data_IF_474062873758
#
_entry.id   IF_474062873758
#
_cell.length_a   1.000
_cell.length_b   1.000
_cell.length_c   1.000
_cell.angle_alpha   90.00
_cell.angle_beta   90.00
_cell.angle_gamma   90.00
#
_symmetry.space_group_name_H-M   'P 1'
#
loop_
_entity.id
_entity.type
_entity.pdbx_description
1 polymer ?
#
# COMPACT_ATOMS: atom_id res chain seq x y z
N UNK A 1 -15.81 1.23 -55.82
CA UNK A 1 -15.40 0.48 -54.76
C UNK A 1 -16.13 0.20 -53.98
N UNK A 2 -16.95 -1.17 -53.93
CA UNK A 2 -17.90 -1.52 -53.07
C UNK A 2 -17.18 -2.07 -51.77
N UNK A 3 -17.94 -1.39 -50.13
CA UNK A 3 -17.61 -1.90 -48.99
C UNK A 3 -18.32 -2.92 -48.71
N UNK A 4 -17.90 -4.33 -48.55
CA UNK A 4 -18.13 -5.36 -48.31
C UNK A 4 -18.09 -5.27 -46.49
N UNK A 5 -19.78 -4.94 -46.03
CA UNK A 5 -19.81 -5.18 -44.30
C UNK A 5 -20.64 -6.76 -43.85
N UNK A 6 -19.34 -7.14 -43.97
CA UNK A 6 -20.20 -8.74 -43.21
C UNK A 6 -20.12 -8.47 -42.00
N UNK A 7 -21.61 -8.80 -41.88
CA UNK A 7 -22.71 -8.64 -40.69
C UNK A 7 -22.43 -10.34 -40.05
N UNK A 8 -21.46 -10.41 -39.51
CA UNK A 8 -21.40 -11.62 -38.17
C UNK A 8 -22.95 -11.66 -37.57
N UNK A 9 -23.64 -13.03 -37.51
CA UNK A 9 -24.28 -13.20 -36.84
C UNK A 9 -24.32 -13.52 -35.29
N UNK A 10 -25.34 -12.63 -34.33
CA UNK A 10 -24.82 -12.90 -33.12
C UNK A 10 -24.76 -14.29 -32.47
N UNK A 11 -25.49 -15.27 -33.59
CA UNK A 11 -25.60 -16.77 -32.71
C UNK A 11 -24.08 -17.35 -33.14
N UNK A 12 -23.58 -16.73 -33.99
CA UNK A 12 -21.56 -16.91 -34.10
C UNK A 12 -21.38 -16.69 -32.98
N UNK A 13 -21.28 -15.80 -32.01
CA UNK A 13 -20.32 -15.49 -31.23
C UNK A 13 -20.74 -16.17 -29.67
N UNK A 14 -22.00 -16.84 -30.16
CA UNK A 14 -22.12 -17.70 -28.66
C UNK A 14 -21.52 -18.98 -28.64
N UNK A 15 -21.48 -19.11 -29.87
CA UNK A 15 -20.97 -20.72 -30.55
C UNK A 15 -19.52 -20.56 -29.84
N UNK A 16 -18.35 -19.90 -30.46
CA UNK A 16 -17.33 -20.02 -30.24
C UNK A 16 -16.78 -19.68 -28.33
N UNK A 17 -17.74 -19.46 -27.41
CA UNK A 17 -17.81 -19.22 -26.25
C UNK A 17 -17.74 -20.92 -25.15
N UNK A 18 -17.77 -21.89 -26.05
CA UNK A 18 -18.51 -22.91 -25.82
C UNK A 18 -17.51 -23.81 -25.53
N UNK A 19 -15.97 -23.52 -25.96
CA UNK A 19 -14.36 -24.23 -25.76
C UNK A 19 -13.60 -23.66 -25.00
N UNK A 20 -14.02 -23.51 -23.55
CA UNK A 20 -12.86 -23.74 -22.79
C UNK A 20 -12.90 -24.22 -21.64
N UNK A 21 -14.04 -25.21 -21.20
CA UNK A 21 -14.30 -25.55 -19.81
C UNK A 21 -12.80 -26.33 -19.24
N UNK A 22 -11.61 -25.98 -19.88
CA UNK A 22 -10.38 -26.70 -19.22
C UNK A 22 -10.44 -26.11 -17.72
N UNK A 23 -10.70 -26.37 -16.54
CA UNK A 23 -11.08 -25.61 -15.58
C UNK A 23 -9.52 -25.55 -14.98
N UNK A 24 -9.62 -24.42 -14.72
CA UNK A 24 -8.47 -23.92 -14.37
C UNK A 24 -8.22 -24.92 -12.75
N UNK A 25 -7.94 -25.82 -13.26
CA UNK A 25 -7.46 -27.26 -11.58
C UNK A 25 -5.83 -25.97 -10.70
N UNK A 26 -6.33 -24.86 -10.13
CA UNK A 26 -5.21 -24.57 -9.60
C UNK A 26 -4.51 -26.18 -8.64
N UNK A 27 -3.32 -26.07 -8.94
CA UNK A 27 -3.08 -27.42 -8.09
C UNK A 27 -3.16 -26.96 -6.53
N UNK A 28 -3.79 -28.03 -6.19
CA UNK A 28 -3.86 -28.54 -4.93
C UNK A 28 -2.59 -28.62 -4.57
N UNK A 29 -2.24 -27.39 -2.79
CA UNK A 29 -1.09 -27.51 -2.99
C UNK A 29 -0.49 -29.12 -1.77
N UNK A 30 0.63 -29.48 -2.56
CA UNK A 30 1.05 -30.56 -2.65
C UNK A 30 1.41 -30.51 -0.68
N UNK A 31 1.29 -30.49 0.11
CA UNK A 31 1.54 -30.03 1.91
C UNK A 31 0.34 -29.99 2.50
N UNK A 32 0.68 -30.43 3.56
CA UNK A 32 -0.56 -30.53 4.56
C UNK A 32 -0.69 -29.06 4.85
N UNK A 33 -1.82 -28.74 4.42
CA UNK A 33 -2.56 -27.15 4.93
C UNK A 33 -2.48 -27.17 6.23
N UNK A 34 -2.42 -28.41 7.16
CA UNK A 34 -2.49 -27.76 9.07
C UNK A 34 -1.30 -27.00 9.49
N UNK A 35 0.05 -27.02 8.53
CA UNK A 35 1.19 -26.76 8.34
C UNK A 35 1.15 -24.99 8.75
N UNK A 36 0.41 -24.25 8.57
CA UNK A 36 0.14 -23.01 8.90
C UNK A 36 1.21 -22.39 9.70
N UNK A 37 2.62 -21.61 9.32
CA UNK A 37 3.14 -20.69 10.20
C UNK A 37 2.26 -20.52 11.49
N UNK A 38 2.88 -20.95 12.48
CA UNK A 38 1.57 -20.14 13.62
C UNK A 38 2.27 -18.83 13.87
N UNK A 39 3.44 -18.52 13.46
CA UNK A 39 3.37 -16.59 13.06
C UNK A 39 2.75 -16.13 12.39
N UNK A 40 1.62 -16.67 11.24
CA UNK A 40 0.59 -16.26 10.36
C UNK A 40 -0.88 -16.12 11.19
N UNK A 41 -0.74 -16.71 12.22
CA UNK A 41 -2.02 -16.85 12.82
C UNK A 41 -1.89 -15.66 13.77
N UNK A 42 -3.07 -14.94 13.35
CA UNK A 42 -3.06 -13.78 14.62
C UNK A 42 -2.59 -12.46 13.66
N UNK A 43 -1.68 -12.15 12.78
CA UNK A 43 -1.01 -11.10 12.51
C UNK A 43 -1.76 -9.78 12.31
N UNK A 44 -1.47 -8.86 13.17
CA UNK A 44 -1.88 -7.43 13.12
C UNK A 44 -1.73 -6.53 12.34
N UNK A 45 -0.41 -6.89 11.66
CA UNK A 45 0.40 -6.33 10.89
C UNK A 45 1.35 -6.57 9.80
N UNK A 46 1.33 -5.77 8.88
CA UNK A 46 2.21 -6.30 7.36
C UNK A 46 3.12 -5.45 6.95
N UNK A 47 4.38 -5.56 6.73
CA UNK A 47 5.51 -4.22 6.17
C UNK A 47 5.67 -5.21 5.18
N UNK A 48 5.74 -4.18 3.74
CA UNK A 48 6.22 -4.95 2.85
C UNK A 48 7.43 -3.82 2.15
N UNK A 49 8.61 -3.70 1.78
CA UNK A 49 9.47 -3.34 1.62
C UNK A 49 10.44 -2.41 2.27
N UNK A 50 10.47 -3.06 3.60
CA UNK A 50 11.46 -2.50 4.67
C UNK A 50 12.28 -3.13 5.56
N UNK A 51 13.14 -3.37 4.84
CA UNK A 51 14.04 -4.29 4.61
C UNK A 51 15.15 -4.02 6.17
N UNK A 52 15.03 -3.23 6.94
CA UNK A 52 15.40 -2.93 8.39
C UNK A 52 14.25 -2.79 9.27
N UNK A 53 13.26 -2.42 8.91
CA UNK A 53 12.26 -2.54 10.18
C UNK A 53 12.16 -3.88 10.76
N UNK A 54 12.95 -3.79 11.79
CA UNK A 54 13.07 -5.49 12.39
C UNK A 54 12.67 -5.39 13.82
N UNK A 55 12.09 -4.44 14.21
CA UNK A 55 11.79 -4.43 15.80
C UNK A 55 10.18 -4.23 15.76
N UNK A 56 10.06 -5.25 16.73
CA UNK A 56 7.93 -4.90 16.95
C UNK A 56 8.00 -3.59 16.99
N UNK A 57 6.81 -2.91 16.38
CA UNK A 57 7.01 -1.27 16.12
C UNK A 57 5.65 -1.05 17.31
N UNK A 58 6.44 -0.65 18.21
CA UNK A 58 5.71 -0.83 20.00
C UNK A 58 5.17 -1.51 20.60
N UNK A 59 5.57 -2.94 20.40
CA UNK A 59 5.23 -4.08 21.15
C UNK A 59 4.11 -4.65 20.31
N UNK A 60 4.20 -4.61 19.15
CA UNK A 60 2.82 -5.08 17.88
C UNK A 60 3.82 -6.38 17.17
N UNK A 61 3.14 -7.33 17.47
CA UNK A 61 3.45 -8.56 16.06
C UNK A 61 3.32 -7.94 14.99
N UNK A 62 4.43 -7.51 14.03
CA UNK A 62 4.49 -7.58 12.85
C UNK A 62 5.39 -7.91 12.14
N UNK A 63 5.40 -8.03 10.70
CA UNK A 63 5.97 -9.34 9.92
C UNK A 63 6.89 -8.40 9.03
N UNK A 64 7.90 -8.31 8.34
CA UNK A 64 8.36 -7.70 7.02
C UNK A 64 8.28 -8.95 6.13
N UNK A 65 7.60 -8.82 5.35
CA UNK A 65 6.82 -9.76 4.58
C UNK A 65 7.97 -10.14 3.75
N UNK A 66 8.78 -9.11 3.28
CA UNK A 66 10.05 -9.88 2.29
C UNK A 66 11.61 -10.08 2.75
N UNK A 67 11.29 -9.48 4.06
CA UNK A 67 12.56 -10.15 5.55
C UNK A 67 12.17 -11.67 6.00
N UNK A 68 11.08 -12.01 6.64
CA UNK A 68 11.16 -13.00 7.57
C UNK A 68 10.22 -14.20 7.08
N UNK A 69 9.35 -13.96 5.94
CA UNK A 69 8.96 -14.15 5.01
C UNK A 69 10.35 -15.29 3.58
N UNK A 70 10.98 -14.35 3.60
CA UNK A 70 12.04 -13.46 2.43
C UNK A 70 12.04 -14.92 1.97
N UNK A 71 11.96 -14.86 0.14
CA UNK A 71 12.95 -16.00 -0.47
C UNK A 71 12.66 -15.44 -2.22
N UNK A 72 12.54 -16.61 -3.06
CA UNK A 72 11.95 -16.11 -4.35
C UNK A 72 10.41 -16.52 -4.42
N UNK A 73 9.47 -16.99 -3.71
CA UNK A 73 8.28 -16.89 -3.40
C UNK A 73 7.85 -15.90 -2.54
N UNK A 74 8.82 -14.78 -2.28
CA UNK A 74 8.41 -13.42 -1.57
C UNK A 74 8.11 -12.76 -3.09
N UNK A 75 8.88 -13.39 -4.10
CA UNK A 75 9.33 -11.78 -4.96
C UNK A 75 7.61 -11.23 -5.76
N UNK A 76 7.34 -10.38 -5.61
CA UNK A 76 6.22 -9.71 -5.60
C UNK A 76 6.36 -9.28 -7.22
N UNK A 77 7.49 -9.37 -8.14
CA UNK A 77 7.14 -9.41 -9.40
C UNK A 77 6.66 -10.77 -10.22
N UNK A 78 6.96 -11.84 -9.06
CA UNK A 78 6.43 -12.90 -9.68
C UNK A 78 4.67 -13.05 -8.94
N UNK A 79 4.02 -14.20 -10.41
CA UNK A 79 2.76 -14.35 -9.85
C UNK A 79 2.22 -15.16 -8.34
N UNK A 80 3.30 -15.68 -8.07
CA UNK A 80 3.54 -16.48 -7.03
C UNK A 80 4.17 -15.64 -5.68
N UNK A 81 4.55 -14.76 -5.75
CA UNK A 81 4.92 -13.69 -4.54
C UNK A 81 3.79 -12.93 -4.70
N UNK A 82 2.84 -12.44 -5.59
CA UNK A 82 1.73 -11.66 -5.54
C UNK A 82 0.76 -12.46 -4.49
N UNK A 83 0.75 -13.66 -5.68
CA UNK A 83 -0.28 -14.61 -4.45
C UNK A 83 -0.18 -14.57 -3.02
N UNK A 84 1.05 -14.84 -3.00
CA UNK A 84 2.01 -15.02 -1.18
C UNK A 84 1.34 -13.50 -0.35
N UNK A 85 1.25 -12.78 -1.17
CA UNK A 85 1.51 -11.15 -0.53
C UNK A 85 -0.13 -10.76 -0.41
N UNK A 86 -1.22 -11.32 -1.51
CA UNK A 86 -2.40 -10.81 -1.44
C UNK A 86 -3.07 -11.98 -0.22
N UNK A 87 -2.43 -13.46 -0.13
CA UNK A 87 -2.81 -13.89 1.13
C UNK A 87 -2.61 -13.78 2.17
N UNK A 88 -1.70 -12.96 2.61
CA UNK A 88 -1.08 -12.54 3.50
C UNK A 88 -2.30 -11.40 3.97
N UNK A 89 -2.13 -10.60 3.01
CA UNK A 89 -3.27 -9.51 2.98
C UNK A 89 -4.45 -9.54 3.45
N UNK A 90 -5.25 -10.64 2.43
CA UNK A 90 -6.54 -11.04 2.94
C UNK A 90 -6.39 -11.96 4.58
N UNK A 91 -5.35 -12.26 5.36
CA UNK A 91 -6.24 -12.86 6.59
C UNK A 91 -5.48 -11.62 7.52
N UNK A 92 -4.99 -10.36 7.30
CA UNK A 92 -5.32 -9.91 8.10
C UNK A 92 -6.80 -9.22 8.47
N UNK A 93 -6.62 -9.02 9.61
CA UNK A 93 -7.99 -8.62 10.57
C UNK A 93 -8.73 -7.11 10.05
N UNK A 94 -10.03 -6.88 10.31
CA UNK A 94 -9.94 -5.30 10.17
C UNK A 94 -9.55 -4.35 11.50
N UNK A 95 -9.43 -3.15 10.83
CA UNK A 95 -8.80 -2.21 11.78
C UNK A 95 -7.16 -2.90 11.94
N UNK A 96 -6.80 -3.98 11.27
CA UNK A 96 -5.10 -4.24 10.94
C UNK A 96 -4.39 -3.37 10.12
N UNK A 97 -2.98 -3.32 10.32
CA UNK A 97 -2.36 -2.19 10.08
C UNK A 97 -1.21 -2.67 8.74
N UNK A 98 -1.17 -1.80 7.25
CA UNK A 98 -0.12 -2.54 6.78
C UNK A 98 0.83 -1.39 6.51
N UNK A 99 2.16 -1.39 6.14
CA UNK A 99 2.82 -0.62 5.76
C UNK A 99 3.28 -0.84 4.53
N UNK A 100 3.39 0.04 3.17
CA UNK A 100 3.88 -0.58 1.73
C UNK A 100 5.01 0.42 1.52
N UNK A 101 5.92 -0.38 1.00
CA UNK A 101 7.19 0.52 0.30
C UNK A 101 7.24 -0.06 -1.44
N UNK A 102 6.42 0.32 -2.01
CA UNK A 102 7.03 -0.52 -3.31
C UNK A 102 8.25 0.35 -3.76
N UNK A 103 8.65 0.06 -4.84
CA UNK A 103 10.22 0.00 -5.37
C UNK A 103 9.70 1.45 -6.28
N UNK A 104 10.95 2.17 -5.75
CA UNK A 104 10.18 3.87 -6.02
C UNK A 104 11.50 4.37 -7.13
N UNK A 105 12.20 3.31 -7.46
CA UNK A 105 13.53 3.52 -7.97
C UNK A 105 13.43 4.02 -9.45
N UNK A 106 12.86 3.36 -10.02
CA UNK A 106 12.03 3.78 -11.50
C UNK A 106 11.32 5.00 -11.34
N UNK A 107 10.56 5.55 -10.55
CA UNK A 107 9.80 6.56 -10.71
C UNK A 107 10.41 7.74 -10.07
N UNK A 108 11.68 7.83 -9.47
CA UNK A 108 12.19 9.52 -8.80
C UNK A 108 13.51 9.89 -9.86
N UNK A 109 13.58 11.22 -9.55
CA UNK A 109 14.15 12.04 -10.67
C UNK A 109 15.60 11.37 -11.29
N UNK A 110 16.23 10.84 -10.81
CA UNK A 110 17.28 9.88 -10.73
C UNK A 110 16.90 9.27 -11.93
N UNK A 111 16.13 8.31 -12.21
CA UNK A 111 16.05 7.67 -12.80
C UNK A 111 14.78 7.84 -14.29
N UNK A 112 14.42 9.08 -14.05
CA UNK A 112 13.21 9.90 -15.42
C UNK A 112 14.02 9.41 -16.96
N UNK A 113 15.37 10.23 -16.68
CA UNK A 113 16.26 10.05 -18.29
C UNK A 113 16.21 8.95 -18.81
N UNK A 114 16.68 7.30 -17.87
CA UNK A 114 16.49 5.88 -18.60
C UNK A 114 14.96 5.64 -18.50
N UNK A 115 14.41 6.48 -18.16
CA UNK A 115 13.14 5.19 -17.92
C UNK A 115 11.82 6.24 -18.88
N UNK A 116 12.59 7.35 -19.14
CA UNK A 116 11.62 8.03 -20.25
C UNK A 116 10.01 8.59 -19.22
N UNK A 117 10.00 8.45 -17.74
CA UNK A 117 8.67 9.04 -17.04
C UNK A 117 8.62 10.54 -17.24
N UNK A 118 7.63 11.07 -17.31
CA UNK A 118 7.23 12.19 -17.47
C UNK A 118 5.58 12.35 -16.22
N UNK A 119 5.40 13.73 -16.01
CA UNK A 119 4.21 13.88 -15.80
C UNK A 119 2.89 13.45 -16.29
N UNK A 120 2.92 13.96 -17.59
CA UNK A 120 2.32 13.48 -19.17
C UNK A 120 2.20 12.43 -19.80
N UNK A 121 3.89 11.72 -19.35
CA UNK A 121 3.99 10.14 -19.68
C UNK A 121 4.23 9.55 -18.53
N UNK A 122 3.60 9.20 -17.39
CA UNK A 122 4.08 8.22 -16.05
C UNK A 122 4.17 6.88 -16.54
N UNK A 123 3.99 6.66 -17.60
CA UNK A 123 3.93 5.34 -17.48
C UNK A 123 5.27 4.55 -18.01
N UNK A 124 6.02 5.82 -18.95
CA UNK A 124 7.42 6.10 -19.32
C UNK A 124 7.75 5.15 -20.62
N UNK A 125 9.01 4.81 -21.37
CA UNK A 125 9.45 3.71 -21.45
C UNK A 125 9.11 2.24 -21.42
N UNK A 126 7.90 1.62 -22.12
CA UNK A 126 7.74 0.25 -22.00
C UNK A 126 9.21 -0.90 -22.43
N UNK A 127 10.04 -0.58 -23.29
CA UNK A 127 11.27 -0.77 -23.66
C UNK A 127 11.88 -1.48 -22.57
N UNK A 128 12.05 0.03 -21.91
CA UNK A 128 13.10 -0.38 -21.08
C UNK A 128 12.74 -1.18 -19.27
N UNK A 129 13.54 -2.14 -19.13
CA UNK A 129 13.28 -3.43 -17.97
C UNK A 129 12.73 -2.89 -16.92
N UNK A 130 13.52 -1.95 -16.58
CA UNK A 130 13.34 -0.89 -15.31
C UNK A 130 11.78 -0.10 -14.98
N UNK A 131 11.11 0.20 -16.33
CA UNK A 131 10.17 1.18 -16.42
C UNK A 131 9.01 -0.51 -16.08
N UNK A 132 8.90 -1.56 -17.02
CA UNK A 132 7.68 -2.25 -17.13
C UNK A 132 7.95 -2.75 -15.64
N UNK A 133 9.22 -3.01 -14.70
CA UNK A 133 9.11 -3.76 -13.52
C UNK A 133 8.24 -2.69 -12.71
N UNK A 134 8.34 -1.41 -12.67
CA UNK A 134 7.75 -0.44 -11.88
C UNK A 134 6.77 -0.28 -12.01
N UNK A 135 6.15 -0.22 -13.50
CA UNK A 135 4.78 -0.57 -13.48
C UNK A 135 3.83 -1.51 -12.76
N UNK A 136 4.60 -3.26 -13.30
CA UNK A 136 3.68 -4.29 -12.86
C UNK A 136 4.02 -4.38 -11.05
N UNK A 137 5.17 -3.47 -10.24
CA UNK A 137 5.08 -3.86 -9.01
C UNK A 137 4.12 -2.69 -8.56
N UNK A 138 4.06 -1.51 -8.69
CA UNK A 138 2.91 -0.24 -8.53
C UNK A 138 1.70 -0.89 -8.72
N UNK A 139 1.19 -1.47 -9.82
CA UNK A 139 0.08 -2.05 -10.32
C UNK A 139 -0.28 -2.92 -8.94
N UNK A 140 0.56 -4.31 -8.61
CA UNK A 140 0.49 -5.17 -7.74
C UNK A 140 0.13 -4.29 -6.22
N UNK A 141 1.24 -3.72 -5.96
CA UNK A 141 0.98 -2.86 -4.60
C UNK A 141 -0.42 -1.88 -4.05
N UNK A 142 -0.85 -1.59 -5.59
CA UNK A 142 -2.08 -1.21 -5.49
C UNK A 142 -3.52 -1.64 -5.51
N UNK A 143 -3.41 -3.38 -5.70
CA UNK A 143 -4.50 -4.03 -5.78
C UNK A 143 -4.45 -4.54 -4.00
N UNK A 144 -3.69 -4.92 -3.75
CA UNK A 144 -3.12 -5.40 -2.34
C UNK A 144 -3.83 -3.95 -1.65
N UNK A 145 -3.54 -2.66 -1.86
CA UNK A 145 -4.32 -1.45 -0.76
C UNK A 145 -5.79 -1.42 -1.44
N UNK A 146 -6.29 -1.52 -2.72
CA UNK A 146 -7.73 -1.97 -2.68
C UNK A 146 -8.48 -2.74 -1.95
N UNK A 147 -7.74 -4.20 -1.33
CA UNK A 147 -8.06 -5.40 -0.67
C UNK A 147 -7.84 -4.75 0.47
N UNK A 148 -7.11 -4.00 1.36
CA UNK A 148 -6.72 -3.17 2.54
C UNK A 148 -7.45 -2.45 2.91
N UNK A 149 -7.58 -1.29 1.97
CA UNK A 149 -8.82 -0.45 2.28
C UNK A 149 -10.39 -1.26 2.13
N UNK A 150 -10.77 -2.73 1.39
CA UNK A 150 -12.07 -2.73 1.36
C UNK A 150 -12.39 -4.22 2.85
N UNK A 151 -10.96 -4.24 3.20
CA UNK A 151 -11.17 -4.77 4.86
C UNK A 151 -10.88 -3.94 5.93
N UNK A 152 -11.31 -2.75 5.93
CA UNK A 152 -11.38 -1.77 6.68
C UNK A 152 -10.04 -1.75 7.33
N UNK A 153 -8.52 -1.94 6.53
CA UNK A 153 -7.36 -1.84 7.22
C UNK A 153 -6.94 -0.46 6.82
N UNK A 154 -6.05 -0.07 7.99
CA UNK A 154 -5.28 1.25 8.22
C UNK A 154 -4.02 0.65 7.45
N UNK A 155 -3.56 1.54 6.21
CA UNK A 155 -2.49 1.38 5.13
C UNK A 155 -1.69 2.80 5.32
N UNK A 156 -0.45 2.39 5.00
CA UNK A 156 0.35 3.48 4.26
C UNK A 156 1.00 2.90 3.03
N UNK A 157 1.21 4.25 1.83
CA UNK A 157 2.01 3.74 0.92
C UNK A 157 3.38 4.93 1.22
N UNK A 158 4.51 4.23 1.25
CA UNK A 158 5.84 5.82 1.09
C UNK A 158 6.12 5.82 -0.17
N UNK A 159 6.62 6.93 -0.39
CA UNK A 159 7.21 7.14 -1.69
C UNK A 159 8.39 8.63 -1.32
N UNK A 160 9.14 8.57 -1.80
CA UNK A 160 9.85 9.68 -2.22
C UNK A 160 9.21 11.31 -2.61
N UNK A 161 9.09 12.11 -2.35
CA UNK A 161 8.50 13.80 -2.96
C UNK A 161 8.67 13.85 -4.18
N UNK A 162 10.27 13.08 -5.03
CA UNK A 162 10.13 13.61 -6.25
C UNK A 162 9.84 12.47 -7.15
N UNK A 163 8.90 11.12 -6.55
CA UNK A 163 8.35 9.93 -7.18
C UNK A 163 7.73 10.39 -8.25
N UNK A 164 7.39 9.35 -9.55
CA UNK A 164 6.21 10.03 -10.19
C UNK A 164 4.83 9.11 -10.07
N UNK A 165 5.11 7.87 -8.59
CA UNK A 165 4.04 7.20 -8.71
C UNK A 165 2.37 7.42 -8.18
N UNK A 166 2.57 8.52 -7.62
CA UNK A 166 1.18 8.56 -7.71
C UNK A 166 0.56 9.27 -9.40
N UNK A 167 1.46 9.60 -10.25
CA UNK A 167 0.67 9.35 -11.68
C UNK A 167 0.29 8.55 -12.31
N UNK A 168 0.56 7.49 -11.73
CA UNK A 168 0.73 5.76 -12.44
C UNK A 168 -0.69 5.70 -12.63
N UNK A 169 -1.37 5.15 -13.87
CA UNK A 169 -2.46 5.27 -14.09
C UNK A 169 -3.85 4.63 -12.94
N UNK A 170 -3.44 3.06 -12.44
CA UNK A 170 -4.15 2.46 -11.49
C UNK A 170 -3.87 3.43 -9.98
N UNK A 171 -2.93 4.43 -9.63
CA UNK A 171 -2.78 4.80 -8.35
C UNK A 171 -3.72 6.22 -8.50
N UNK A 172 -3.96 6.89 -9.75
CA UNK A 172 -5.49 7.91 -10.14
C UNK A 172 -6.76 7.32 -9.80
N UNK A 173 -6.75 5.98 -10.60
CA UNK A 173 -7.90 5.02 -10.51
C UNK A 173 -8.03 4.65 -8.64
N UNK A 174 -7.16 4.70 -8.21
CA UNK A 174 -7.36 4.51 -6.38
C UNK A 174 -7.48 5.59 -5.80
N UNK A 175 -7.17 6.63 -6.48
CA UNK A 175 -7.09 8.20 -5.64
C UNK A 175 -8.86 8.57 -5.88
N UNK A 176 -9.29 8.37 -7.25
CA UNK A 176 -10.47 8.76 -7.40
C UNK A 176 -11.76 7.59 -6.53
N UNK A 177 -11.64 6.21 -6.43
CA UNK A 177 -11.96 5.77 -5.61
C UNK A 177 -11.90 5.56 -4.02
N UNK A 178 -10.81 5.62 -3.40
CA UNK A 178 -10.45 5.86 -2.23
C UNK A 178 -9.92 7.04 -1.42
N UNK A 179 -10.81 7.20 -0.43
CA UNK A 179 -10.72 8.42 0.43
C UNK A 179 -8.83 8.14 0.24
N UNK A 180 -8.11 9.25 0.59
CA UNK A 180 -6.76 8.68 0.56
C UNK A 180 -6.36 10.44 0.83
N UNK A 181 -5.34 10.12 2.41
CA UNK A 181 -4.70 11.13 3.53
C UNK A 181 -3.05 11.36 2.49
N UNK A 182 -2.82 12.45 2.10
CA UNK A 182 -1.38 12.57 2.11
C UNK A 182 -0.47 13.52 3.07
N UNK A 183 0.15 12.94 3.50
CA UNK A 183 0.83 13.71 4.08
C UNK A 183 2.58 13.92 3.62
N UNK A 184 3.41 15.22 4.01
CA UNK A 184 4.74 15.39 3.51
C UNK A 184 5.47 15.18 4.62
N UNK A 185 6.50 14.78 5.01
CA UNK A 185 7.43 14.23 6.12
C UNK A 185 9.00 14.75 5.49
N UNK A 186 9.82 15.26 6.01
CA UNK A 186 11.49 14.17 6.09
C UNK A 186 11.46 13.39 7.07
N UNK A 187 12.29 12.48 6.30
CA UNK A 187 12.77 10.85 7.17
C UNK A 187 14.02 11.44 8.11
N UNK A 188 14.24 12.50 8.02
CA UNK A 188 15.37 12.87 9.01
C UNK A 188 14.83 13.34 10.49
N UNK A 189 13.91 14.17 10.16
CA UNK A 189 12.95 14.47 11.43
C UNK A 189 12.30 13.02 11.97
N UNK A 190 12.94 11.97 11.73
CA UNK A 190 12.72 10.69 12.72
C UNK A 190 13.65 9.86 12.58
N UNK A 191 14.79 10.33 12.29
CA UNK A 191 16.60 9.88 12.76
C UNK A 191 16.92 9.25 11.45
N UNK A 192 16.44 9.63 10.66
CA UNK A 192 17.49 9.50 9.45
C UNK A 192 18.69 9.94 9.33
N UNK A 193 20.07 10.02 8.58
CA UNK A 193 21.07 10.37 8.90
C UNK A 193 21.10 11.62 7.62
N UNK A 194 20.16 11.52 6.81
CA UNK A 194 20.12 12.31 5.74
C UNK A 194 18.79 13.14 5.18
N UNK A 195 18.61 14.18 4.87
CA UNK A 195 17.62 14.39 4.25
C UNK A 195 16.44 13.74 2.97
N UNK A 196 15.85 13.33 3.78
CA UNK A 196 14.90 12.54 2.54
C UNK A 196 13.01 13.19 2.63
N UNK A 197 13.17 13.88 2.02
CA UNK A 197 11.46 14.14 1.68
C UNK A 197 10.69 13.30 1.05
N UNK A 198 9.65 12.84 1.47
CA UNK A 198 8.79 11.71 1.38
C UNK A 198 7.34 12.20 1.80
N UNK A 199 6.62 11.11 0.72
CA UNK A 199 4.87 11.77 0.90
C UNK A 199 4.86 10.20 1.54
N UNK A 200 3.78 10.49 2.22
CA UNK A 200 2.76 9.04 2.98
C UNK A 200 1.84 9.60 2.34
N UNK A 201 0.64 7.64 1.95
CA UNK A 201 -0.65 7.67 1.50
C UNK A 201 -0.90 7.02 2.29
N UNK A 202 -2.01 7.41 2.94
CA UNK A 202 -2.65 6.30 3.81
C UNK A 202 -4.54 6.49 3.94
N UNK A 203 -4.84 5.42 4.26
CA UNK A 203 -6.63 5.43 4.73
C UNK A 203 -7.26 6.40 5.58
N UNK A 204 -6.10 6.55 6.86
CA UNK A 204 -6.40 7.69 7.84
C UNK A 204 -6.13 8.36 7.97
N UNK A 205 -6.31 9.82 8.85
CA UNK A 205 -6.15 10.95 9.29
C UNK A 205 -5.14 10.69 10.50
N UNK A 206 -5.02 9.36 10.96
CA UNK A 206 -3.94 9.49 12.09
C UNK A 206 -2.70 9.43 11.49
N UNK A 207 -1.98 9.76 10.53
CA UNK A 207 -0.94 10.09 9.97
C UNK A 207 -0.39 11.42 10.45
N UNK A 208 -1.86 12.42 10.33
CA UNK A 208 -1.42 13.94 10.68
C UNK A 208 -1.13 14.38 12.42
N UNK A 209 -0.87 12.81 12.93
CA UNK A 209 -0.13 13.37 14.00
C UNK A 209 0.70 13.05 14.63
N UNK A 210 1.74 12.84 12.79
CA UNK A 210 3.49 12.49 12.90
C UNK A 210 3.80 13.33 13.45
N UNK A 211 4.10 14.72 12.90
CA UNK A 211 4.93 15.65 12.86
C UNK A 211 4.96 15.53 14.79
N UNK A 212 3.95 15.18 15.68
CA UNK A 212 4.11 15.30 17.37
C UNK A 212 5.27 14.68 17.42
N UNK A 213 5.71 13.52 16.72
CA UNK A 213 7.10 12.55 17.13
C UNK A 213 8.23 12.83 16.22
N UNK A 214 8.28 13.57 15.88
CA UNK A 214 9.87 14.30 15.77
C UNK A 214 10.29 14.46 16.54
N UNK A 215 11.81 14.17 15.99
CA UNK A 215 13.02 14.05 16.62
C UNK A 215 14.21 15.13 15.77
N UNK A 216 14.99 15.85 17.06
CA UNK A 216 16.06 16.78 16.70
C UNK A 216 17.19 15.59 16.04
N UNK A 217 18.02 15.46 15.16
CA UNK A 217 18.59 14.96 14.76
C UNK A 217 20.28 16.04 14.00
N UNK A 218 20.99 15.39 14.43
CA UNK A 218 22.33 16.41 13.29
C UNK A 218 22.51 15.31 12.13
N UNK A 219 22.34 16.07 11.00
CA UNK A 219 21.83 15.92 9.51
C UNK A 219 23.90 15.30 9.97
N UNK A 220 23.96 14.16 8.89
CA UNK A 220 25.25 13.35 8.18
C UNK A 220 25.88 14.06 7.28
N UNK A 221 26.81 14.38 6.67
CA UNK A 221 27.09 14.45 5.73
C UNK A 221 27.36 13.88 4.74
N UNK A 222 26.64 13.32 3.63
CA UNK A 222 26.85 12.04 3.30
C UNK A 222 26.79 12.41 1.46
N UNK A 223 27.01 11.44 0.46
CA UNK A 223 27.14 11.54 -1.01
C UNK A 223 25.81 10.66 -1.77
N UNK A 224 24.85 11.36 -1.56
CA UNK A 224 23.73 10.85 -1.87
C UNK A 224 23.53 10.95 -3.19
N UNK A 225 24.10 11.70 -4.06
CA UNK A 225 24.07 11.88 -5.95
C UNK A 225 25.17 12.50 -6.81
N UNK A 226 25.64 11.76 -7.19
CA UNK A 226 27.18 11.99 -7.45
C UNK A 226 26.84 12.69 -8.93
N UNK A 227 27.33 13.69 -9.48
CA UNK A 227 27.73 14.64 -11.25
C UNK A 227 28.65 14.43 -11.42
N UNK A 228 28.67 13.91 -12.72
CA UNK A 228 29.74 13.43 -13.74
C UNK A 228 29.69 13.75 -14.79
N UNK A 229 31.23 13.87 -15.79
CA UNK A 229 30.81 14.35 -17.26
C UNK A 229 31.21 12.94 -17.79
N UNK A 230 30.61 12.65 -18.88
CA UNK A 230 30.57 10.97 -19.31
C UNK A 230 32.10 11.35 -20.78
N UNK A 231 32.30 10.94 -20.80
CA UNK A 231 33.53 10.67 -22.60
C UNK A 231 33.01 11.46 -23.65
N UNK A 232 32.18 11.86 -23.39
CA UNK A 232 31.17 12.54 -24.47
C UNK A 232 30.90 14.29 -24.07
N UNK A 233 31.20 13.99 -22.99
CA UNK A 233 31.32 15.57 -22.47
C UNK A 233 30.14 15.81 -21.68
N UNK A 234 29.26 15.07 -21.84
CA UNK A 234 28.13 15.46 -21.43
C UNK A 234 27.69 15.48 -19.92
N UNK A 235 26.93 16.28 -19.37
CA UNK A 235 26.93 16.28 -17.27
C UNK A 235 25.17 15.04 -17.31
N UNK A 236 25.90 14.60 -16.69
CA UNK A 236 25.05 12.89 -16.01
C UNK A 236 25.08 13.12 -14.59
N UNK A 237 24.17 12.46 -14.13
CA UNK A 237 23.44 12.65 -12.97
C UNK A 237 23.61 10.98 -12.39
N UNK A 238 24.37 10.28 -11.23
CA UNK A 238 23.71 9.14 -10.91
C UNK A 238 23.66 8.91 -9.01
N UNK A 239 23.62 7.73 -8.49
CA UNK A 239 23.11 7.90 -7.40
C UNK A 239 24.93 7.92 -6.30
N UNK A 240 25.15 8.46 -5.86
CA UNK A 240 26.21 8.45 -4.66
C UNK A 240 26.82 7.15 -4.16
N UNK A 241 28.14 7.29 -3.38
CA UNK A 241 28.42 6.10 -2.80
C UNK A 241 27.39 5.30 -1.45
N UNK A 242 26.26 7.07 -0.79
CA UNK A 242 25.98 6.17 0.59
C UNK A 242 24.45 6.60 -0.04
N UNK A 243 23.79 6.18 -1.53
CA UNK A 243 22.25 6.35 -1.50
C UNK A 243 21.88 5.39 -1.35
N UNK A 244 22.69 3.78 -1.35
CA UNK A 244 22.16 2.33 -0.99
C UNK A 244 22.18 2.57 0.59
N UNK A 245 22.59 2.30 1.36
CA UNK A 245 22.86 2.15 3.06
C UNK A 245 21.69 3.20 3.37
N UNK A 246 21.74 4.33 2.69
CA UNK A 246 20.18 5.77 3.02
C UNK A 246 18.87 4.61 3.24
N UNK A 247 18.78 3.97 2.13
CA UNK A 247 17.55 3.07 1.98
C UNK A 247 16.77 2.43 3.36
N UNK A 248 17.76 2.57 4.44
CA UNK A 248 16.70 1.69 5.58
C UNK A 248 15.97 3.10 6.18
N UNK A 249 14.74 2.66 6.68
CA UNK A 249 14.14 3.76 7.29
C UNK A 249 14.36 3.61 8.75
N UNK A 250 14.56 4.79 9.27
CA UNK A 250 14.99 5.24 10.62
C UNK A 250 13.55 4.63 11.84
N UNK A 251 14.47 3.94 13.04
CA UNK A 251 13.26 3.33 13.94
C UNK A 251 12.41 4.39 14.51
N UNK A 252 12.41 5.54 14.86
CA UNK A 252 11.75 6.94 15.03
C UNK A 252 10.51 6.70 13.91
N UNK A 253 10.99 6.39 12.76
CA UNK A 253 9.89 6.62 11.97
C UNK A 253 9.01 5.36 11.95
N UNK A 254 9.30 4.11 12.09
CA UNK A 254 8.44 3.04 12.90
C UNK A 254 7.65 3.51 13.86
N UNK A 255 8.57 4.08 15.30
CA UNK A 255 7.62 4.21 16.17
C UNK A 255 6.64 5.13 16.28
N UNK A 256 6.84 6.37 15.77
CA UNK A 256 6.18 7.31 15.80
C UNK A 256 4.82 6.78 15.02
N UNK A 257 4.74 6.17 13.52
CA UNK A 257 3.43 5.17 13.09
C UNK A 257 3.23 4.48 14.04
N UNK A 258 3.62 3.77 14.99
CA UNK A 258 3.30 2.97 15.76
C UNK A 258 2.17 3.85 16.75
N UNK A 259 2.72 4.64 17.51
CA UNK A 259 1.53 5.46 18.49
C UNK A 259 1.06 6.44 18.01
N UNK A 260 1.23 6.96 16.28
CA UNK A 260 0.18 7.71 15.97
C UNK A 260 -1.16 6.70 15.90
N UNK A 261 -1.37 5.45 15.51
CA UNK A 261 -1.71 4.40 15.33
C UNK A 261 -2.53 3.53 16.48
N UNK A 262 -1.84 4.02 17.56
CA UNK A 262 -2.44 3.42 19.31
C UNK A 262 -3.26 4.13 19.41
N UNK A 263 -2.93 5.82 19.27
CA UNK A 263 -3.70 7.15 19.60
C UNK A 263 -5.05 6.51 19.05
N UNK A 264 -5.23 6.54 17.77
CA UNK A 264 -6.51 6.31 17.21
C UNK A 264 -7.03 4.92 17.45
N UNK A 265 -6.47 3.79 17.59
CA UNK A 265 -7.23 2.68 17.89
C UNK A 265 -7.45 2.97 18.99
N UNK A 266 -6.98 3.51 20.12
CA UNK A 266 -7.61 3.48 21.98
C UNK A 266 -9.00 4.75 21.78
N UNK A 267 -9.19 5.43 20.88
CA UNK A 267 -10.17 6.79 21.14
C UNK A 267 -10.85 5.88 19.91
N UNK A 268 -11.03 5.27 19.03
CA UNK A 268 -11.71 4.28 18.18
C UNK A 268 -12.45 3.30 19.25
N UNK A 269 -11.83 2.32 20.24
CA UNK A 269 -12.18 1.23 21.13
C UNK A 269 -13.11 2.24 22.05
N UNK A 270 -12.40 3.45 23.03
CA UNK A 270 -13.47 4.23 23.89
C UNK A 270 -14.67 4.64 23.21
N UNK A 271 -14.76 5.11 22.28
CA UNK A 271 -16.08 5.30 21.30
C UNK A 271 -16.97 4.02 21.56
N UNK A 272 -16.60 3.19 20.48
CA UNK A 272 -17.26 2.19 20.24
C UNK A 272 -17.96 1.22 21.99
N UNK A 273 -16.90 1.20 22.63
CA UNK A 273 -17.60 1.01 24.29
C UNK A 273 -18.60 2.34 24.98
N UNK A 274 -18.05 3.13 24.83
CA UNK A 274 -19.25 4.34 24.93
C UNK A 274 -20.61 3.75 24.34
N UNK A 275 -20.76 3.85 22.63
CA UNK A 275 -21.51 3.67 22.19
C UNK A 275 -22.62 2.26 22.97
N UNK A 276 -21.62 0.90 22.79
CA UNK A 276 -21.97 -0.26 23.34
C UNK A 276 -22.77 -0.12 25.06
N UNK A 277 -22.54 0.78 25.85
CA UNK A 277 -22.67 1.77 27.02
C UNK A 277 -24.32 1.75 26.71
N UNK A 278 -24.07 2.82 25.79
CA UNK A 278 -25.46 3.84 25.90
C UNK A 278 -26.54 2.82 24.87
N UNK A 279 -25.92 1.92 23.99
CA UNK A 279 -27.28 1.28 23.61
C UNK A 279 -27.55 0.65 24.68
N UNK A 280 -26.89 -0.01 25.45
CA UNK A 280 -27.50 -1.05 26.71
C UNK A 280 -28.60 -0.81 27.05
N UNK A 281 -27.98 0.85 27.52
CA UNK A 281 -28.73 1.49 28.82
C UNK A 281 -29.97 2.38 28.56
N UNK A 282 -30.07 1.86 26.79
CA UNK A 282 -31.29 2.72 26.05
C UNK A 282 -32.79 1.72 26.42
N UNK A 283 -33.22 1.85 26.74
CA UNK A 283 -34.87 1.22 26.89
C UNK A 283 -35.22 1.23 25.19
N UNK A 284 -34.88 1.21 24.03
CA UNK A 284 -34.79 1.56 22.94
C UNK A 284 -35.10 -0.21 21.97
N UNK A 285 -35.84 -0.80 22.51
CA UNK A 285 -36.07 -2.16 21.56
C UNK A 285 -35.94 -1.72 20.23
N UNK A 286 -35.52 -2.94 19.98
CA UNK A 286 -34.98 -2.59 18.70
C UNK A 286 -35.69 -1.80 17.27
N UNK A 287 -35.22 -0.78 17.57
CA UNK A 287 -36.76 0.14 16.69
C UNK A 287 -36.93 -0.47 15.11
N UNK A 288 -37.76 -1.32 15.06
CA UNK A 288 -37.80 -1.62 13.78
C UNK A 288 -37.88 -0.61 12.36
N UNK A 289 -38.41 0.48 12.92
CA UNK A 289 -38.96 2.01 12.32
C UNK A 289 -37.59 2.17 11.27
N UNK A 290 -37.52 1.90 10.15
CA UNK A 290 -36.65 2.69 8.78
C UNK A 290 -35.98 3.83 9.26
N UNK A 291 -36.88 4.51 9.65
CA UNK A 291 -36.36 6.19 9.87
C UNK A 291 -35.75 6.67 10.91
N UNK A 292 -35.80 5.98 12.11
CA UNK A 292 -35.15 6.15 13.36
C UNK A 292 -33.95 5.49 13.42
N UNK A 293 -33.70 4.31 12.96
CA UNK A 293 -32.25 3.58 12.26
C UNK A 293 -31.88 4.44 11.31
N UNK A 294 -32.10 5.27 10.32
CA UNK A 294 -31.72 6.50 9.69
C UNK A 294 -31.09 7.80 10.64
N UNK A 295 -31.80 8.08 11.00
CA UNK A 295 -31.28 8.78 12.09
C UNK A 295 -30.40 8.48 13.53
N UNK A 296 -30.23 7.71 13.97
CA UNK A 296 -29.30 7.06 14.90
C UNK A 296 -28.16 6.53 13.67
N UNK A 297 -27.49 6.19 12.46
CA UNK A 297 -26.95 5.77 11.41
C UNK A 297 -26.04 7.41 11.06
N UNK A 298 -27.43 8.38 11.08
CA UNK A 298 -26.29 9.98 10.77
C UNK A 298 -26.05 10.44 12.22
N UNK A 299 -26.56 10.61 12.82
CA UNK A 299 -26.04 10.67 14.09
C UNK A 299 -24.71 10.93 14.51
N UNK A 300 -24.73 9.30 14.81
CA UNK A 300 -23.43 8.42 15.34
C UNK A 300 -22.41 8.50 14.18
N UNK A 301 -22.75 8.72 13.27
CA UNK A 301 -21.62 9.08 11.84
C UNK A 301 -21.37 7.62 11.09
N UNK A 302 -22.21 6.41 11.73
CA UNK A 302 -21.96 5.04 11.50
C UNK A 302 -22.64 4.64 9.60
N UNK A 303 -22.43 5.96 9.07
CA UNK A 303 -23.28 6.00 7.70
C UNK A 303 -21.78 4.88 7.01
N UNK A 304 -20.76 5.52 6.89
CA UNK A 304 -19.57 4.54 6.32
C UNK A 304 -18.92 3.17 6.84
N UNK A 305 -19.39 2.98 8.30
CA UNK A 305 -19.33 1.59 8.92
C UNK A 305 -20.77 0.40 8.48
N UNK A 306 -21.75 1.63 8.27
CA UNK A 306 -22.72 0.91 7.57
C UNK A 306 -22.41 0.59 6.07
N UNK A 307 -22.45 1.49 5.07
CA UNK A 307 -21.82 1.43 3.73
C UNK A 307 -21.15 -0.02 3.81
N UNK A 308 -19.81 0.39 4.21
CA UNK A 308 -18.32 -0.27 4.63
C UNK A 308 -19.00 -2.26 4.41
N UNK A 309 -19.95 -2.25 5.34
CA UNK A 309 -20.54 -3.70 5.63
C UNK A 309 -21.67 -4.01 5.12
N UNK A 310 -22.38 -3.27 4.03
CA UNK A 310 -23.41 -3.72 3.41
C UNK A 310 -22.96 -4.37 1.59
N UNK A 311 -21.62 -4.49 1.79
CA UNK A 311 -21.46 -4.77 0.31
C UNK A 311 -20.31 -5.80 0.57
#
# INVERSE_FOLDING_TARGET
MAKNTVIVSRRDAKRKVKRSKDEMVFPKPSGDISSRDPRQRNLSHILAGLKHLKAPIAGRKAIGLDLEIGGPSMDMATDLGFSNSLFQVANLRAGGGALAAPVCGSWVFLSRGSTGRTRTNPMGDSSCRSTRLGNLLTARTLILLWVLAAKGCWWIVEQPSSSLMEFHVLFQRFLSLIRVRRLSICMADYGSPTLKPTYLYSSHHAIDMLPDYQSTRRLVDREMVRRYTNGAGESRICGGRDLKSSQAYPKGFGVALAKCRTAVQKKHLKLARQFLRAARASTNKVDTQASVNKAWTKGAQLESVIQFLSH
#
